data_IF_950479491202
#
_entry.id   IF_950479491202
#
_cell.length_a   1.000
_cell.length_b   1.000
_cell.length_c   1.000
_cell.angle_alpha   90.00
_cell.angle_beta   90.00
_cell.angle_gamma   90.00
#
_symmetry.space_group_name_H-M   'P 1'
#
loop_
_entity.id
_entity.type
_entity.pdbx_description
1 polymer ?
#
# COMPACT_ATOMS: atom_id res chain seq x y z
N UNK A 1 6.29 19.94 13.33
CA UNK A 1 5.85 18.32 13.04
C UNK A 1 4.65 18.16 12.18
N UNK A 2 4.71 17.69 11.37
CA UNK A 2 3.63 17.44 10.51
C UNK A 2 2.44 17.03 11.61
N UNK A 3 1.63 17.98 11.52
CA UNK A 3 0.09 17.58 12.46
C UNK A 3 -0.67 16.31 12.04
N UNK A 4 -0.55 14.97 11.94
CA UNK A 4 -1.89 13.96 11.69
C UNK A 4 -2.25 14.32 12.52
N UNK A 5 -3.75 14.65 12.05
CA UNK A 5 -4.92 14.32 12.94
C UNK A 5 -4.65 13.24 14.01
N UNK A 6 -4.83 13.28 15.60
CA UNK A 6 -4.86 12.14 16.20
C UNK A 6 -5.71 11.09 15.47
N UNK A 7 -7.07 11.31 14.97
CA UNK A 7 -7.91 9.87 14.49
C UNK A 7 -7.51 9.71 13.55
N UNK A 8 -6.59 9.45 12.43
CA UNK A 8 -5.87 9.10 11.38
C UNK A 8 -5.57 7.80 11.75
N UNK A 9 -4.15 7.76 12.39
CA UNK A 9 -3.54 6.81 13.85
C UNK A 9 -4.79 5.84 13.92
N UNK A 10 -5.99 6.26 14.55
CA UNK A 10 -7.03 5.69 15.27
C UNK A 10 -7.95 4.91 13.90
N UNK A 11 -7.98 5.54 12.68
CA UNK A 11 -8.50 5.13 11.70
C UNK A 11 -7.90 3.77 11.24
N UNK A 12 -6.76 3.73 10.73
CA UNK A 12 -5.59 3.04 10.12
C UNK A 12 -5.12 1.86 11.29
N UNK A 13 -5.51 1.43 12.59
CA UNK A 13 -5.77 1.00 13.76
C UNK A 13 -6.32 0.05 14.01
N UNK A 14 -7.90 0.06 13.35
CA UNK A 14 -8.76 -1.13 12.81
C UNK A 14 -8.36 -2.15 12.37
N UNK A 15 -8.38 -3.67 12.65
CA UNK A 15 -8.33 -4.34 11.81
C UNK A 15 -9.39 -4.50 10.58
N UNK A 16 -10.76 -4.41 10.48
CA UNK A 16 -11.32 -4.53 9.56
C UNK A 16 -11.27 -3.38 8.52
N UNK A 17 -11.25 -1.94 8.59
CA UNK A 17 -10.63 -1.15 8.05
C UNK A 17 -9.33 -1.56 7.28
N UNK A 18 -8.59 -1.55 8.39
CA UNK A 18 -6.75 -2.35 7.33
C UNK A 18 -7.51 -3.55 5.96
N UNK A 19 -8.02 -4.03 6.53
CA UNK A 19 -8.80 -4.94 5.37
C UNK A 19 -9.24 -4.93 4.01
N UNK A 20 -10.45 -3.57 4.52
CA UNK A 20 -10.86 -2.78 3.47
C UNK A 20 -9.71 -2.45 2.57
N UNK A 21 -8.71 -1.85 3.14
CA UNK A 21 -7.97 -0.80 2.44
C UNK A 21 -7.34 -1.55 1.71
N UNK A 22 -6.81 -3.22 2.13
CA UNK A 22 -6.20 -3.96 1.40
C UNK A 22 -6.69 -4.31 0.27
N UNK A 23 -7.84 -4.65 0.31
CA UNK A 23 -8.74 -4.81 -0.22
C UNK A 23 -9.23 -3.93 -1.71
N UNK A 24 -9.15 -2.60 -0.94
CA UNK A 24 -9.37 -1.07 -2.31
C UNK A 24 -8.15 -0.81 -2.82
N UNK A 25 -7.31 -1.43 -2.38
CA UNK A 25 -5.75 -1.33 -2.79
C UNK A 25 -5.84 -1.92 -4.19
N UNK A 26 -6.55 -3.50 -4.56
CA UNK A 26 -6.55 -4.25 -5.71
C UNK A 26 -7.12 -3.60 -6.77
N UNK A 27 -8.22 -2.49 -6.54
CA UNK A 27 -9.28 -1.82 -7.66
C UNK A 27 -10.50 -1.06 -6.29
N UNK A 28 -11.48 -0.87 -7.74
CA UNK A 28 -13.07 -0.11 -7.29
C UNK A 28 -13.74 -1.26 -6.76
N UNK A 29 -14.67 -1.54 -5.49
CA UNK A 29 -15.70 -2.71 -4.98
C UNK A 29 -16.41 -1.84 -4.85
N UNK A 30 -17.70 -2.48 -5.19
CA UNK A 30 -18.91 -2.36 -4.67
C UNK A 30 -19.25 -3.00 -3.02
N UNK A 31 -19.84 -2.23 -2.64
CA UNK A 31 -20.26 -2.39 -0.63
C UNK A 31 -20.51 -4.02 -0.80
N UNK A 32 -21.38 -4.74 -1.81
CA UNK A 32 -21.98 -6.05 -1.63
C UNK A 32 -20.13 -6.70 -1.70
N UNK A 33 -19.98 -6.64 -2.79
CA UNK A 33 -18.35 -7.16 -3.30
C UNK A 33 -17.41 -7.49 -1.67
N UNK A 34 -17.40 -6.08 -1.09
CA UNK A 34 -16.97 -6.10 0.35
C UNK A 34 -17.34 -6.90 0.92
N UNK A 35 -19.09 -7.14 1.29
CA UNK A 35 -19.52 -8.38 2.66
C UNK A 35 -19.21 -9.21 2.24
N UNK A 36 -19.08 -9.60 0.78
CA UNK A 36 -19.00 -10.69 0.80
C UNK A 36 -17.20 -11.74 0.84
N UNK A 37 -16.58 -10.58 0.30
CA UNK A 37 -14.84 -11.00 0.56
C UNK A 37 -14.32 -10.73 1.72
N UNK A 38 -14.97 -10.31 2.88
CA UNK A 38 -14.52 -10.54 4.25
C UNK A 38 -15.51 -11.11 5.43
N UNK A 39 -16.53 -11.45 4.52
CA UNK A 39 -17.61 -12.03 5.39
C UNK A 39 -17.73 -11.35 6.74
N UNK A 40 -18.07 -10.11 6.60
CA UNK A 40 -18.32 -9.55 7.72
C UNK A 40 -19.73 -8.35 6.71
N UNK A 41 -21.18 -8.11 8.11
CA UNK A 41 -22.00 -7.80 7.55
C UNK A 41 -22.09 -6.36 6.95
N UNK A 42 -23.07 -6.37 6.38
CA UNK A 42 -23.34 -4.65 5.29
C UNK A 42 -23.22 -3.59 6.64
N UNK A 43 -24.06 -3.77 7.54
CA UNK A 43 -24.00 -2.35 8.02
C UNK A 43 -22.14 -2.16 8.92
N UNK A 44 -21.66 -3.14 9.18
CA UNK A 44 -20.58 -2.91 9.61
C UNK A 44 -19.19 -2.55 9.00
N UNK A 45 -19.48 -2.88 7.54
CA UNK A 45 -19.05 -2.79 6.14
C UNK A 45 -19.25 -0.99 5.50
N UNK A 46 -20.48 -0.94 5.69
CA UNK A 46 -20.87 1.14 5.37
C UNK A 46 -20.37 1.57 6.89
N UNK A 47 -20.20 1.38 7.16
CA UNK A 47 -19.83 1.90 9.12
C UNK A 47 -18.45 2.34 8.85
N UNK A 48 -17.68 1.34 8.62
CA UNK A 48 -16.05 1.24 8.27
C UNK A 48 -15.96 2.29 6.86
N UNK A 49 -16.71 2.27 5.87
CA UNK A 49 -16.60 3.29 4.61
C UNK A 49 -16.75 4.44 5.04
N UNK A 50 -17.67 4.55 6.32
CA UNK A 50 -17.72 5.74 5.81
C UNK A 50 -16.72 6.60 7.50
N UNK A 51 -16.12 5.95 7.99
CA UNK A 51 -15.20 6.75 8.61
C UNK A 51 -13.89 6.71 7.54
N UNK A 52 -13.54 5.86 7.02
CA UNK A 52 -12.43 6.03 6.11
C UNK A 52 -12.43 7.31 4.99
N UNK A 53 -13.97 7.26 4.48
CA UNK A 53 -14.10 8.25 3.79
C UNK A 53 -13.93 10.04 4.62
N UNK A 54 -14.36 9.96 5.62
CA UNK A 54 -14.46 10.63 6.75
C UNK A 54 -12.75 11.60 6.91
N UNK A 55 -12.14 10.32 6.83
CA UNK A 55 -10.56 10.52 6.81
C UNK A 55 -9.73 10.55 5.44
N UNK A 56 -10.26 10.73 4.72
CA UNK A 56 -9.75 10.63 3.02
C UNK A 56 -8.61 10.08 2.21
N UNK A 57 -9.72 8.87 3.28
CA UNK A 57 -9.06 7.46 2.75
C UNK A 57 -9.46 6.72 1.72
N UNK A 58 -10.67 7.29 1.22
CA UNK A 58 -10.74 6.33 0.46
C UNK A 58 -12.44 7.43 -0.64
N UNK A 59 -12.31 7.03 -1.86
CA UNK A 59 -13.21 7.57 -2.68
C UNK A 59 -14.85 6.95 -2.83
N UNK A 60 -15.75 7.58 -3.21
CA UNK A 60 -16.96 6.93 -3.41
C UNK A 60 -17.47 7.87 -4.84
N UNK A 61 -18.21 6.25 -5.83
CA UNK A 61 -18.07 6.82 -7.30
C UNK A 61 -20.18 6.28 -7.07
N UNK A 62 -20.90 6.98 -7.78
CA UNK A 62 -21.95 6.34 -8.36
C UNK A 62 -22.76 5.76 -9.67
N UNK A 63 -22.79 4.11 -9.85
CA UNK A 63 -23.59 3.61 -10.93
C UNK A 63 -24.49 2.88 -10.99
N UNK A 64 -25.60 3.37 -11.60
CA UNK A 64 -26.83 3.26 -11.59
C UNK A 64 -26.95 2.98 -9.87
N UNK A 65 -27.49 1.94 -9.39
CA UNK A 65 -27.47 1.43 -7.94
C UNK A 65 -26.55 1.11 -7.14
N UNK A 66 -25.65 0.77 -7.54
CA UNK A 66 -24.43 0.68 -7.00
C UNK A 66 -23.08 1.87 -6.24
N UNK A 67 -22.68 1.93 -5.41
CA UNK A 67 -21.69 2.52 -4.92
C UNK A 67 -21.21 2.47 -4.95
N UNK A 68 -19.53 2.21 -5.58
CA UNK A 68 -18.31 2.06 -5.67
C UNK A 68 -17.56 2.86 -4.79
N UNK A 69 -16.12 2.16 -4.51
CA UNK A 69 -15.11 2.11 -3.02
C UNK A 69 -13.38 2.29 -3.71
N UNK A 70 -13.56 3.33 -3.70
CA UNK A 70 -11.54 3.59 -4.44
C UNK A 70 -10.80 3.66 -2.81
N UNK A 71 -9.46 3.33 -3.18
CA UNK A 71 -8.28 3.99 -2.27
C UNK A 71 -7.87 5.24 -2.25
N UNK A 72 -7.69 5.97 -1.56
CA UNK A 72 -7.40 7.73 -2.05
C UNK A 72 -5.96 7.60 -0.93
N UNK A 73 -4.84 7.22 -1.85
CA UNK A 73 -3.60 6.89 -1.14
C UNK A 73 -3.12 8.15 -0.30
N UNK A 74 -3.82 9.39 -1.23
CA UNK A 74 -3.51 10.93 -0.91
C UNK A 74 -3.54 10.83 0.63
N UNK A 75 -4.31 10.32 1.12
CA UNK A 75 -5.16 10.56 2.91
C UNK A 75 -3.51 10.01 3.76
N UNK A 76 -3.32 9.46 3.13
CA UNK A 76 -2.21 8.60 3.86
C UNK A 76 -0.72 9.38 3.84
N UNK A 77 -0.41 10.34 2.89
CA UNK A 77 0.57 11.06 2.59
C UNK A 77 1.61 11.66 3.78
N UNK A 78 1.02 12.39 5.10
CA UNK A 78 1.20 12.58 6.06
C UNK A 78 2.09 11.56 7.09
N UNK A 79 1.22 10.46 7.07
CA UNK A 79 1.89 9.23 7.79
C UNK A 79 3.01 8.83 7.26
N UNK A 80 3.10 8.64 5.49
CA UNK A 80 4.15 7.89 5.06
C UNK A 80 5.40 9.16 5.00
N UNK A 81 5.28 10.11 4.67
CA UNK A 81 6.27 11.25 5.09
C UNK A 81 6.96 11.27 6.37
N UNK A 82 6.17 10.84 7.50
CA UNK A 82 6.44 10.82 9.20
C UNK A 82 7.28 9.24 8.73
N UNK A 83 6.29 8.39 8.18
CA UNK A 83 7.24 6.90 8.35
C UNK A 83 8.86 7.34 7.44
N UNK A 84 8.45 8.07 7.22
CA UNK A 84 9.87 7.82 6.12
C UNK A 84 11.29 8.80 6.63
N UNK A 85 10.66 9.33 7.95
CA UNK A 85 11.93 9.63 9.18
C UNK A 85 12.89 8.97 9.33
N UNK A 86 12.21 7.32 9.58
CA UNK A 86 12.66 6.24 10.57
C UNK A 86 12.79 4.80 9.62
N UNK A 87 12.43 5.32 8.26
CA UNK A 87 12.49 3.78 7.03
C UNK A 87 13.45 5.01 6.15
N UNK A 88 14.94 4.19 6.36
CA UNK A 88 15.44 4.49 4.69
C UNK A 88 15.11 5.08 3.39
N UNK A 89 14.95 5.59 2.78
CA UNK A 89 14.30 5.52 1.33
C UNK A 89 14.91 3.75 0.86
N UNK A 90 13.88 2.93 -0.34
CA UNK A 90 14.43 2.12 -0.59
C UNK A 90 15.57 2.22 -1.32
N UNK A 91 16.72 1.66 -1.33
CA UNK A 91 17.81 1.78 -2.42
C UNK A 91 17.41 1.88 -3.73
N UNK A 92 16.88 2.60 -4.70
CA UNK A 92 16.69 2.85 -5.52
C UNK A 92 17.16 1.71 -6.59
N UNK A 93 16.87 1.07 -7.25
CA UNK A 93 16.87 -0.26 -8.31
C UNK A 93 17.96 0.84 -9.28
N UNK A 94 19.09 0.85 -8.69
CA UNK A 94 20.32 1.42 -9.88
C UNK A 94 20.22 0.17 -11.00
N UNK A 95 19.88 1.43 -11.99
CA UNK A 95 19.71 0.52 -13.37
C UNK A 95 21.18 0.56 -13.69
N UNK A 96 21.49 -0.93 -13.48
CA UNK A 96 22.62 -1.48 -13.60
C UNK A 96 22.71 -2.51 -14.23
N UNK A 97 21.69 -2.60 -15.30
CA UNK A 97 21.63 -3.40 -16.36
C UNK A 97 23.07 -2.90 -17.16
N UNK A 98 23.74 -3.90 -17.14
CA UNK A 98 25.40 -3.20 -17.88
C UNK A 98 26.84 -4.08 -16.91
N UNK A 99 26.93 -5.18 -17.37
CA UNK A 99 27.84 -6.17 -17.76
C UNK A 99 27.88 -6.79 -17.02
N UNK A 100 27.41 -8.44 -17.63
CA UNK A 100 27.80 -9.80 -17.26
C UNK A 100 29.10 -9.99 -18.02
N UNK A 101 30.20 -9.56 -17.19
CA UNK A 101 31.51 -10.85 -17.49
C UNK A 101 31.44 -11.56 -16.48
N UNK A 102 31.63 -12.90 -17.00
CA UNK A 102 32.71 -13.89 -16.91
C UNK A 102 33.64 -13.98 -16.14
N UNK A 103 33.77 -14.54 -15.16
CA UNK A 103 35.01 -15.25 -14.56
C UNK A 103 34.79 -15.76 -12.68
N UNK A 104 34.62 -17.24 -12.78
CA UNK A 104 35.39 -17.93 -11.85
C UNK A 104 35.17 -17.95 -10.34
N UNK A 105 34.60 -18.87 -9.63
CA UNK A 105 34.59 -19.77 -8.90
C UNK A 105 36.00 -19.37 -7.63
N UNK A 106 35.61 -19.10 -6.52
CA UNK A 106 36.03 -18.98 -5.28
C UNK A 106 35.06 -18.21 -3.94
N UNK A 107 33.95 -17.66 -4.93
CA UNK A 107 33.17 -16.36 -4.04
C UNK A 107 32.08 -17.30 -2.66
N UNK A 108 31.84 -18.78 -3.28
CA UNK A 108 31.23 -19.25 -2.68
C UNK A 108 30.90 -19.49 -0.81
N UNK A 109 32.37 -19.10 -0.38
CA UNK A 109 32.28 -19.28 1.24
C UNK A 109 31.98 -18.41 2.27
N UNK A 110 32.32 -17.02 1.23
CA UNK A 110 32.20 -15.91 2.03
C UNK A 110 30.99 -15.22 2.41
N UNK A 111 30.02 -15.50 1.06
CA UNK A 111 28.92 -14.68 0.97
C UNK A 111 27.93 -15.26 2.08
N UNK A 112 28.07 -16.70 2.65
CA UNK A 112 27.08 -17.28 3.27
C UNK A 112 27.24 -16.41 4.97
N UNK A 113 28.11 -15.99 5.22
CA UNK A 113 27.84 -14.98 6.84
C UNK A 113 26.67 -13.79 6.55
N UNK A 114 27.61 -13.34 5.43
CA UNK A 114 26.64 -11.97 5.16
C UNK A 114 25.45 -12.07 5.18
N UNK A 115 24.76 -12.92 4.45
CA UNK A 115 23.39 -13.41 3.54
C UNK A 115 22.63 -13.11 5.27
N UNK A 116 23.05 -14.26 6.35
CA UNK A 116 22.15 -14.73 7.28
C UNK A 116 21.99 -13.27 8.38
N UNK A 117 22.75 -12.07 8.32
CA UNK A 117 22.24 -10.89 9.27
C UNK A 117 21.20 -9.80 8.43
N UNK A 118 21.01 -10.03 7.05
CA UNK A 118 20.00 -9.00 6.92
C UNK A 118 18.88 -9.78 6.50
N UNK A 119 18.39 -10.97 6.63
CA UNK A 119 17.27 -11.68 6.58
C UNK A 119 15.93 -11.57 7.67
N UNK A 120 15.73 -10.52 8.25
CA UNK A 120 14.05 -10.66 9.05
C UNK A 120 13.09 -9.17 8.44
N UNK A 121 13.92 -8.06 8.65
CA UNK A 121 13.08 -7.23 8.55
C UNK A 121 13.50 -6.31 7.23
N UNK A 122 14.72 -6.36 6.49
CA UNK A 122 15.21 -5.71 5.10
C UNK A 122 14.41 -5.76 3.92
N UNK A 123 14.15 -6.99 4.07
CA UNK A 123 13.32 -7.24 2.91
C UNK A 123 12.18 -7.20 3.15
N UNK A 124 11.27 -7.40 4.16
CA UNK A 124 10.14 -7.20 4.22
C UNK A 124 9.57 -5.50 4.24
N UNK A 125 10.52 -4.51 4.84
CA UNK A 125 10.81 -3.62 4.65
C UNK A 125 10.85 -3.09 3.09
N UNK A 126 11.61 -3.88 2.07
CA UNK A 126 11.75 -3.43 0.74
C UNK A 126 10.59 -3.57 0.03
N UNK A 127 10.24 -4.79 0.93
CA UNK A 127 8.65 -5.26 -0.13
C UNK A 127 7.95 -4.72 0.03
N UNK A 128 7.62 -3.91 1.06
CA UNK A 128 6.29 -3.17 1.61
C UNK A 128 6.63 -1.78 0.99
N UNK A 129 7.71 -1.29 1.19
CA UNK A 129 8.00 -0.26 0.35
C UNK A 129 7.85 -0.30 -1.29
N UNK A 130 7.94 -1.25 -1.79
CA UNK A 130 8.02 -2.00 -3.82
C UNK A 130 6.23 -1.50 -3.34
N UNK A 131 6.03 -2.37 -2.78
CA UNK A 131 4.30 -2.86 -2.99
C UNK A 131 3.96 -1.21 -2.46
N UNK A 132 4.10 -0.44 -1.60
CA UNK A 132 3.30 0.93 -1.40
C UNK A 132 3.46 2.04 -2.90
N UNK A 133 4.52 1.33 -3.47
CA UNK A 133 5.06 2.46 -4.39
C UNK A 133 4.19 1.44 -5.83
N UNK A 134 4.03 0.00 -5.92
CA UNK A 134 2.94 -0.59 -6.89
C UNK A 134 1.76 0.42 -6.71
N UNK A 135 1.39 0.33 -5.76
CA UNK A 135 -0.28 1.12 -5.61
C UNK A 135 -0.27 2.32 -6.05
N UNK A 136 0.75 3.14 -5.21
CA UNK A 136 0.96 4.81 -5.81
C UNK A 136 0.91 4.80 -7.10
N UNK A 137 1.81 3.85 -7.78
CA UNK A 137 2.19 3.75 -9.81
C UNK A 137 0.47 3.57 -10.38
N UNK A 138 -0.15 2.47 -9.95
CA UNK A 138 -0.93 1.75 -10.50
C UNK A 138 -1.96 3.07 -10.31
N UNK A 139 -2.27 4.04 -9.21
CA UNK A 139 -3.64 4.63 -8.61
C UNK A 139 -2.67 6.09 -9.90
N UNK A 140 -2.11 6.32 -10.09
CA UNK A 140 -1.48 7.64 -10.98
C UNK A 140 -2.21 7.12 -12.05
N UNK A 141 -1.44 5.76 -12.97
CA UNK A 141 -1.84 5.06 -13.88
C UNK A 141 -3.54 4.86 -14.50
N UNK A 142 -4.06 4.74 -13.51
CA UNK A 142 -6.05 5.02 -13.57
C UNK A 142 -6.69 6.14 -13.67
N UNK A 143 -6.23 7.26 -13.13
CA UNK A 143 -6.26 8.85 -12.72
C UNK A 143 -5.92 9.37 -14.59
N UNK A 144 -4.88 9.12 -15.35
CA UNK A 144 -4.77 9.89 -16.23
C UNK A 144 -5.24 8.91 -17.59
N UNK A 145 -5.93 8.00 -17.42
CA UNK A 145 -6.37 7.10 -18.01
C UNK A 145 -7.75 6.88 -18.94
N UNK A 146 -8.88 7.94 -18.89
CA UNK A 146 -9.95 8.28 -19.47
C UNK A 146 -10.23 9.57 -19.68
N UNK A 147 -9.63 10.07 -20.68
CA UNK A 147 -10.18 10.94 -21.65
C UNK A 147 -10.27 10.46 -22.93
N UNK A 148 -11.76 10.00 -23.59
CA UNK A 148 -12.57 10.19 -24.68
C UNK A 148 -12.44 8.38 -25.14
#
# INVERSE_FOLDING_TARGET
MPSVPSDLYHVIADPTRRQLLTHLAEGEYAVGDLVDALDVSQPTVSKHLRVLREASLVSIRAQGQRRFYSLEPEGLREVLDWLGTFVPAPAEPSAAVGQVGEEHDDAAQRGALAARRQHGVGRSLEQVTERAQEIIDRFAKQRFGRRR
#
